data_IF_489095424491
#
_entry.id   IF_489095424491
#
_cell.length_a   1.000
_cell.length_b   1.000
_cell.length_c   1.000
_cell.angle_alpha   90.00
_cell.angle_beta   90.00
_cell.angle_gamma   90.00
#
_symmetry.space_group_name_H-M   'P 1'
#
loop_
_entity.id
_entity.type
_entity.pdbx_description
1 polymer ?
#
# COMPACT_ATOMS: atom_id res chain seq x y z
N UNK A 1 -12.86 75.78 5.36
CA UNK A 1 -13.66 74.45 5.44
C UNK A 1 -12.93 73.43 6.30
N UNK A 2 -12.87 73.03 7.50
CA UNK A 2 -12.14 72.01 8.23
C UNK A 2 -10.82 72.17 8.32
N UNK A 3 -10.23 72.78 10.08
CA UNK A 3 -10.65 72.46 11.25
C UNK A 3 -11.27 70.72 11.46
N UNK A 4 -9.85 69.93 11.40
CA UNK A 4 -10.19 69.10 12.25
C UNK A 4 -8.66 68.03 12.27
N UNK A 5 -8.39 67.72 13.11
CA UNK A 5 -7.41 67.40 13.54
C UNK A 5 -6.03 68.11 14.38
N UNK A 6 -6.11 68.58 15.15
CA UNK A 6 -5.00 68.32 15.94
C UNK A 6 -5.26 69.01 17.70
N UNK A 7 -5.49 67.53 18.36
CA UNK A 7 -5.49 67.53 19.50
C UNK A 7 -6.04 66.29 20.01
N UNK A 8 -4.90 65.21 20.05
CA UNK A 8 -4.75 64.33 21.38
C UNK A 8 -3.07 63.55 21.68
N UNK A 9 -2.56 64.45 22.24
CA UNK A 9 -1.25 63.53 22.01
C UNK A 9 -0.87 64.42 23.66
N UNK A 10 -1.56 63.66 25.04
CA UNK A 10 -0.75 64.16 25.64
C UNK A 10 -1.43 63.43 26.86
N UNK A 11 -0.87 62.79 27.76
CA UNK A 11 -1.00 61.98 29.23
C UNK A 11 -1.93 61.01 29.41
N UNK A 12 -1.85 59.44 29.79
CA UNK A 12 -1.68 58.88 30.29
C UNK A 12 -0.39 57.62 30.25
N UNK A 13 0.57 58.64 31.28
CA UNK A 13 1.73 57.88 32.09
C UNK A 13 0.73 57.36 33.08
N UNK A 14 0.88 56.10 33.07
CA UNK A 14 0.68 55.29 34.44
C UNK A 14 1.09 53.88 34.15
N UNK A 15 2.32 53.55 34.55
CA UNK A 15 3.01 52.56 35.42
C UNK A 15 2.18 51.40 34.97
N UNK A 16 2.52 50.44 34.22
CA UNK A 16 2.65 49.11 34.37
C UNK A 16 4.21 48.83 34.50
N UNK A 17 4.38 48.45 36.10
CA UNK A 17 5.39 47.51 36.54
C UNK A 17 5.55 46.18 35.22
N UNK A 18 6.27 46.60 34.45
CA UNK A 18 7.03 45.31 33.67
C UNK A 18 7.80 45.02 34.88
N UNK A 19 6.93 43.52 35.44
CA UNK A 19 8.15 42.76 36.30
C UNK A 19 9.09 42.18 35.29
N UNK A 20 10.36 42.75 34.97
CA UNK A 20 12.15 42.09 34.26
C UNK A 20 11.85 40.66 34.41
N UNK A 21 10.70 39.96 34.65
CA UNK A 21 11.70 38.42 33.99
C UNK A 21 12.73 38.44 33.66
N UNK A 22 13.96 38.29 34.51
CA UNK A 22 15.61 38.21 33.91
C UNK A 22 15.43 36.84 32.75
N UNK A 23 15.28 37.65 31.46
CA UNK A 23 15.12 36.40 30.24
C UNK A 23 16.57 36.03 30.17
N UNK A 24 17.28 35.13 31.08
CA UNK A 24 18.13 34.21 30.98
C UNK A 24 18.15 33.28 29.72
N UNK A 25 18.85 33.32 28.90
CA UNK A 25 18.88 32.91 27.82
C UNK A 25 18.51 31.48 27.89
N UNK A 26 17.39 31.23 27.46
CA UNK A 26 16.81 29.77 26.93
C UNK A 26 17.19 29.50 25.74
N UNK A 27 18.66 29.61 25.62
CA UNK A 27 18.32 28.56 24.31
C UNK A 27 18.06 27.58 24.24
N UNK A 28 16.91 27.46 22.84
CA UNK A 28 16.13 26.33 22.81
C UNK A 28 16.66 25.62 23.13
N UNK A 29 15.78 23.95 23.87
CA UNK A 29 16.18 23.04 24.46
C UNK A 29 17.13 22.26 23.59
N UNK A 30 16.28 22.33 22.21
CA UNK A 30 16.56 21.51 20.84
C UNK A 30 17.93 22.37 19.94
N UNK A 31 18.44 23.44 20.93
CA UNK A 31 20.38 23.54 20.55
C UNK A 31 21.13 22.89 21.48
N UNK A 32 20.89 22.97 22.36
CA UNK A 32 21.54 22.54 23.39
C UNK A 32 21.69 20.57 23.24
N UNK A 33 20.64 19.86 22.73
CA UNK A 33 20.84 18.85 22.74
C UNK A 33 22.32 18.44 21.64
N UNK A 34 22.81 17.21 22.19
CA UNK A 34 23.78 16.71 21.49
C UNK A 34 23.12 15.68 20.41
N UNK A 35 23.64 15.95 19.21
CA UNK A 35 23.37 15.38 17.68
C UNK A 35 22.75 13.83 17.69
N UNK A 36 23.62 12.87 18.37
CA UNK A 36 23.54 11.64 18.95
C UNK A 36 22.00 11.47 19.53
N UNK A 37 21.89 12.23 20.51
CA UNK A 37 20.32 12.57 21.54
C UNK A 37 19.13 12.72 20.37
N UNK A 38 19.43 13.95 19.76
CA UNK A 38 18.18 14.60 18.80
C UNK A 38 17.83 13.62 17.98
N UNK A 39 18.91 12.64 17.02
CA UNK A 39 18.62 11.67 16.21
C UNK A 39 17.85 10.47 16.80
N UNK A 40 18.02 10.17 18.55
CA UNK A 40 17.18 8.89 18.58
C UNK A 40 15.98 9.28 19.10
N UNK A 41 15.86 10.73 19.54
CA UNK A 41 14.48 11.20 20.26
C UNK A 41 13.16 11.70 18.69
N UNK A 42 13.99 12.06 17.69
CA UNK A 42 13.03 12.09 16.09
C UNK A 42 13.07 11.12 15.91
N UNK A 43 13.54 9.90 15.83
CA UNK A 43 13.60 8.44 15.35
C UNK A 43 12.48 7.72 16.59
N UNK A 44 11.93 8.45 17.68
CA UNK A 44 10.99 7.38 18.02
C UNK A 44 9.79 7.85 18.29
N UNK A 45 9.63 9.44 17.05
CA UNK A 45 8.46 10.20 17.03
C UNK A 45 7.66 8.69 15.89
N UNK A 46 6.08 8.93 15.63
CA UNK A 46 5.96 8.61 13.98
C UNK A 46 6.21 9.37 12.89
N UNK A 47 6.49 8.58 12.49
CA UNK A 47 7.00 9.21 10.71
C UNK A 47 6.09 10.07 10.28
N UNK A 48 4.78 10.37 10.61
CA UNK A 48 3.75 11.47 10.36
C UNK A 48 3.98 12.75 10.74
N UNK A 49 4.46 12.50 12.32
CA UNK A 49 4.84 13.99 13.19
C UNK A 49 5.87 14.23 12.84
N UNK A 50 7.11 13.87 12.25
CA UNK A 50 8.47 14.53 11.96
C UNK A 50 8.48 15.59 11.00
N UNK A 51 7.77 15.76 9.69
CA UNK A 51 7.42 16.94 9.03
C UNK A 51 6.83 18.45 9.85
N UNK A 52 5.44 17.77 10.71
CA UNK A 52 4.98 18.69 11.56
C UNK A 52 6.00 19.07 13.14
N UNK A 53 6.99 18.83 12.86
CA UNK A 53 8.16 18.88 13.95
C UNK A 53 8.86 19.54 12.80
N UNK A 54 9.61 19.31 12.27
CA UNK A 54 10.08 20.37 11.42
C UNK A 54 9.27 21.85 10.86
N UNK A 55 8.32 21.56 10.98
CA UNK A 55 7.74 23.03 10.60
C UNK A 55 7.61 24.20 12.08
N UNK A 56 7.60 23.30 13.54
CA UNK A 56 7.44 23.97 14.48
C UNK A 56 8.63 25.43 14.25
N UNK A 57 9.88 25.46 13.84
CA UNK A 57 11.04 26.11 13.98
C UNK A 57 12.11 25.95 13.10
N UNK A 58 12.33 27.09 12.71
CA UNK A 58 13.87 26.92 11.39
C UNK A 58 15.07 26.30 12.37
N UNK A 59 15.66 26.08 13.35
CA UNK A 59 16.31 25.64 14.00
C UNK A 59 16.13 23.71 14.38
N UNK A 60 14.77 23.19 14.25
CA UNK A 60 14.52 21.98 14.08
C UNK A 60 14.52 21.64 12.57
N UNK A 61 13.89 22.38 12.02
CA UNK A 61 13.77 22.17 10.03
C UNK A 61 15.29 21.65 9.85
N UNK A 62 16.20 22.99 10.25
CA UNK A 62 17.60 22.27 9.63
C UNK A 62 18.28 21.26 10.68
N UNK A 63 17.99 20.91 11.75
CA UNK A 63 18.46 19.94 12.49
C UNK A 63 17.69 18.39 11.88
N UNK A 64 16.87 18.24 11.20
CA UNK A 64 15.57 17.52 10.58
C UNK A 64 16.54 17.14 9.53
N UNK A 65 17.12 17.53 8.60
CA UNK A 65 17.56 18.40 7.32
C UNK A 65 18.69 17.57 7.50
N UNK A 66 19.55 18.31 8.53
CA UNK A 66 20.94 17.59 7.99
C UNK A 66 21.25 16.42 8.49
N UNK A 67 20.49 15.67 10.00
CA UNK A 67 20.46 14.57 10.20
C UNK A 67 19.55 13.39 9.83
N UNK A 68 18.61 13.86 8.22
CA UNK A 68 17.94 12.71 7.97
C UNK A 68 18.16 11.37 7.65
N UNK A 69 19.09 10.91 7.06
CA UNK A 69 19.88 9.78 6.96
C UNK A 69 20.37 8.95 8.43
N UNK A 70 20.90 9.75 9.45
CA UNK A 70 20.77 8.73 10.72
C UNK A 70 19.57 8.67 11.21
N UNK A 71 18.53 9.87 11.07
CA UNK A 71 17.34 9.91 11.68
C UNK A 71 16.76 8.29 10.98
N UNK A 72 16.32 8.38 9.79
CA UNK A 72 15.57 7.11 9.02
C UNK A 72 16.41 6.19 9.16
N UNK A 73 17.91 6.27 9.30
CA UNK A 73 18.10 4.72 10.00
C UNK A 73 18.18 4.22 11.34
N UNK A 74 18.02 5.24 12.58
CA UNK A 74 17.45 5.00 13.61
C UNK A 74 16.51 4.46 13.98
N UNK A 75 15.70 4.99 12.91
CA UNK A 75 13.86 4.47 12.93
C UNK A 75 13.74 3.40 12.38
N UNK A 76 14.62 2.76 11.06
CA UNK A 76 14.26 1.66 11.35
C UNK A 76 15.05 0.30 12.07
N UNK A 77 16.28 0.58 12.64
CA UNK A 77 16.72 -0.17 13.53
C UNK A 77 15.88 -0.33 15.43
N UNK A 78 15.20 0.66 15.56
CA UNK A 78 13.99 0.94 16.56
C UNK A 78 13.20 -0.27 16.32
N UNK A 79 12.99 -0.22 15.32
CA UNK A 79 11.56 -1.16 15.08
C UNK A 79 11.89 -2.90 14.66
N UNK A 80 13.11 -2.65 13.67
CA UNK A 80 14.20 -4.16 14.10
C UNK A 80 14.08 -4.96 15.21
N UNK A 81 14.57 -4.02 16.45
CA UNK A 81 14.80 -4.04 17.50
C UNK A 81 13.28 -4.83 18.25
N UNK A 82 12.34 -3.91 18.28
CA UNK A 82 11.13 -4.64 18.44
C UNK A 82 10.75 -6.39 18.13
N UNK A 83 10.82 -6.26 16.84
CA UNK A 83 10.58 -7.45 16.22
C UNK A 83 11.13 -8.88 16.82
N UNK A 84 12.55 -8.50 17.22
CA UNK A 84 13.96 -9.65 17.57
C UNK A 84 13.10 -10.18 19.14
N UNK A 85 12.40 -9.60 19.77
CA UNK A 85 11.75 -10.17 21.28
C UNK A 85 10.72 -11.02 20.51
N UNK A 86 10.10 -11.32 19.73
CA UNK A 86 9.22 -12.70 19.29
C UNK A 86 10.21 -13.94 18.79
N UNK A 87 9.32 -15.23 19.50
CA UNK A 87 9.92 -16.42 19.44
C UNK A 87 10.07 -16.80 17.98
N UNK A 88 11.39 -17.63 17.62
CA UNK A 88 11.49 -17.55 16.19
C UNK A 88 10.31 -18.41 15.32
N UNK A 89 9.24 -19.42 16.04
CA UNK A 89 8.48 -19.96 15.09
C UNK A 89 6.75 -19.25 14.76
N UNK A 90 6.83 -18.04 15.33
CA UNK A 90 5.30 -17.36 14.72
C UNK A 90 5.63 -15.70 14.44
N UNK A 91 6.34 -15.63 13.06
CA UNK A 91 6.10 -14.69 12.29
C UNK A 91 5.05 -14.67 11.56
N UNK A 92 4.11 -14.28 12.74
CA UNK A 92 2.57 -13.77 12.71
C UNK A 92 2.85 -12.50 12.41
N UNK A 93 2.53 -11.88 11.35
CA UNK A 93 3.25 -10.16 10.88
C UNK A 93 1.74 -9.78 11.60
N UNK A 94 1.89 -9.31 12.81
CA UNK A 94 0.94 -8.37 13.32
C UNK A 94 0.76 -7.36 12.34
N UNK A 95 -0.35 -7.15 12.23
CA UNK A 95 -0.72 -5.76 11.13
C UNK A 95 -0.51 -4.43 11.24
N UNK A 96 0.35 -4.00 12.86
CA UNK A 96 0.86 -2.55 13.19
C UNK A 96 2.04 -2.14 13.01
N UNK A 97 3.19 -2.80 12.61
CA UNK A 97 4.56 -2.70 13.15
C UNK A 97 6.09 -3.57 11.84
N UNK A 98 5.36 -4.01 11.00
CA UNK A 98 6.24 -4.35 10.24
C UNK A 98 6.74 -3.64 8.87
N UNK A 99 7.22 -2.94 9.21
CA UNK A 99 8.02 -1.58 7.87
C UNK A 99 9.32 -2.41 7.96
N UNK A 100 9.77 -2.87 9.09
CA UNK A 100 10.90 -3.69 8.83
C UNK A 100 11.23 -4.57 7.40
N UNK A 101 9.91 -5.61 7.42
CA UNK A 101 9.93 -6.64 6.69
C UNK A 101 9.91 -5.75 4.77
N UNK A 102 8.48 -4.68 4.61
CA UNK A 102 8.70 -4.00 3.55
C UNK A 102 10.03 -3.01 3.15
N UNK A 103 10.46 -2.58 4.07
CA UNK A 103 11.84 -2.14 3.72
C UNK A 103 13.16 -3.02 3.05
N UNK A 104 12.84 -4.14 3.81
CA UNK A 104 13.67 -5.62 3.51
C UNK A 104 13.34 -5.89 1.88
N UNK A 105 12.57 -5.76 1.60
CA UNK A 105 11.66 -5.82 0.51
C UNK A 105 11.21 -4.94 -0.95
N UNK A 106 11.92 -4.02 -0.40
CA UNK A 106 11.66 -2.63 -1.13
C UNK A 106 13.06 -1.95 -0.69
N UNK A 107 13.95 -2.05 -1.02
CA UNK A 107 15.88 -1.54 -0.71
C UNK A 107 15.74 -0.01 -0.95
N UNK A 108 16.35 0.95 -1.12
CA UNK A 108 16.73 1.92 -1.51
C UNK A 108 17.43 1.90 -2.98
N UNK A 109 17.02 2.57 -4.28
CA UNK A 109 17.87 2.18 -5.41
C UNK A 109 19.59 2.77 -4.99
N UNK A 110 20.59 2.09 -5.77
CA UNK A 110 21.26 2.46 -5.44
C UNK A 110 21.72 4.04 -6.03
N UNK A 111 22.71 4.88 -5.45
CA UNK A 111 22.73 6.33 -5.90
C UNK A 111 23.35 6.46 -7.23
N UNK A 112 23.01 7.16 -8.26
CA UNK A 112 23.43 7.35 -9.37
C UNK A 112 24.59 8.13 -9.40
N UNK A 113 26.05 7.23 -9.53
CA UNK A 113 27.39 7.54 -9.66
C UNK A 113 27.50 8.43 -10.64
N UNK A 114 28.10 9.37 -11.17
CA UNK A 114 28.59 9.54 -12.22
C UNK A 114 30.42 8.54 -11.93
N UNK A 115 30.71 7.90 -13.19
CA UNK A 115 31.86 7.12 -13.12
C UNK A 115 33.31 7.96 -12.59
N UNK A 116 33.41 7.38 -11.47
CA UNK A 116 34.47 8.13 -10.50
C UNK A 116 34.13 8.12 -8.86
N UNK A 117 33.25 8.53 -8.71
CA UNK A 117 32.42 8.74 -7.23
C UNK A 117 32.63 7.82 -6.63
N UNK A 118 32.81 6.93 -5.14
CA UNK A 118 32.99 6.44 -4.50
C UNK A 118 31.64 5.33 -3.83
N UNK A 119 31.64 4.13 -4.39
CA UNK A 119 30.27 3.30 -3.93
C UNK A 119 29.44 3.44 -2.81
N UNK A 120 29.28 4.51 -2.31
CA UNK A 120 28.39 4.53 -0.82
C UNK A 120 27.23 3.53 -1.23
N UNK A 121 27.10 3.03 0.05
CA UNK A 121 25.31 2.32 0.26
C UNK A 121 24.44 2.57 -0.08
N UNK A 122 23.38 2.71 -0.48
CA UNK A 122 21.76 2.92 -0.92
C UNK A 122 21.25 3.56 0.55
N UNK A 123 21.37 5.03 0.99
CA UNK A 123 20.27 5.17 1.83
C UNK A 123 19.64 5.75 2.10
N UNK A 124 18.54 5.09 3.08
CA UNK A 124 16.90 5.59 3.40
C UNK A 124 16.79 7.36 3.96
N UNK A 125 15.76 7.65 3.02
CA UNK A 125 15.66 9.17 3.16
C UNK A 125 14.21 9.17 3.98
N UNK A 126 13.80 9.94 4.75
CA UNK A 126 12.49 10.20 5.12
C UNK A 126 11.53 10.36 4.67
N UNK A 127 11.50 10.72 3.24
CA UNK A 127 10.61 10.48 2.43
C UNK A 127 10.19 9.39 1.65
N UNK A 128 11.68 8.49 1.55
CA UNK A 128 11.91 6.99 1.08
C UNK A 128 10.61 6.26 2.27
N UNK A 129 11.06 6.90 3.47
CA UNK A 129 10.37 6.05 4.43
C UNK A 129 9.08 5.98 4.82
N UNK A 130 8.16 7.71 4.12
CA UNK A 130 6.97 7.90 4.15
C UNK A 130 6.22 6.83 3.18
N UNK A 131 7.25 6.56 1.84
CA UNK A 131 6.52 5.73 0.81
C UNK A 131 6.13 4.68 1.01
N UNK A 132 7.19 3.78 1.51
CA UNK A 132 7.34 2.87 2.68
C UNK A 132 6.18 2.24 3.07
N UNK A 133 5.43 3.50 4.09
CA UNK A 133 4.96 3.49 5.19
C UNK A 133 3.47 3.28 4.44
N UNK A 134 3.42 4.01 3.63
CA UNK A 134 2.15 3.96 2.57
C UNK A 134 2.27 3.08 1.86
N UNK A 135 2.88 2.21 0.87
CA UNK A 135 2.87 1.15 0.30
C UNK A 135 2.41 -0.31 1.38
N UNK A 136 2.91 0.11 2.64
CA UNK A 136 3.07 -0.79 3.71
C UNK A 136 0.91 -0.73 3.79
N UNK A 137 0.79 0.50 4.48
CA UNK A 137 -0.67 0.68 4.84
C UNK A 137 -1.27 0.30 3.39
N UNK A 138 -1.68 0.07 2.26
CA UNK A 138 -2.26 0.26 1.23
C UNK A 138 -2.27 -1.73 1.02
N UNK A 139 -0.80 -2.35 1.17
CA UNK A 139 -1.15 -3.82 1.69
C UNK A 139 -2.14 -4.34 2.55
N UNK A 140 -2.04 -3.61 3.63
CA UNK A 140 -2.79 -3.75 5.29
C UNK A 140 -4.04 -4.03 4.98
N UNK A 141 -4.66 -2.74 4.28
CA UNK A 141 -5.93 -2.38 3.57
C UNK A 141 -6.43 -3.23 2.71
N UNK A 142 -5.77 -3.68 1.75
CA UNK A 142 -6.17 -4.54 0.84
C UNK A 142 -5.89 -5.66 1.07
N UNK A 143 -5.58 -6.41 1.96
CA UNK A 143 -5.46 -7.39 2.75
C UNK A 143 -6.10 -7.65 3.75
N UNK A 144 -6.83 -6.66 4.36
CA UNK A 144 -8.38 -6.74 5.20
C UNK A 144 -9.36 -6.80 4.36
N UNK A 145 -9.57 -5.48 3.24
CA UNK A 145 -10.72 -5.87 2.46
C UNK A 145 -11.00 -7.65 1.43
N UNK A 146 -10.01 -7.76 1.20
CA UNK A 146 -9.72 -9.21 0.52
C UNK A 146 -10.40 -10.30 1.66
N UNK A 147 -9.70 -10.28 3.05
CA UNK A 147 -10.03 -10.93 3.70
C UNK A 147 -11.50 -11.04 4.18
N UNK A 148 -12.25 -9.79 4.55
CA UNK A 148 -13.55 -9.47 4.96
C UNK A 148 -14.34 -10.17 3.70
N UNK A 149 -13.76 -9.58 2.63
CA UNK A 149 -14.49 -10.44 1.28
C UNK A 149 -14.98 -11.84 1.19
N UNK A 150 -13.66 -12.47 1.27
CA UNK A 150 -13.27 -14.51 1.03
C UNK A 150 -14.30 -14.74 2.46
N UNK A 151 -14.08 -14.21 3.60
CA UNK A 151 -14.89 -15.01 4.71
C UNK A 151 -16.73 -14.66 4.81
N UNK A 152 -17.36 -13.60 4.61
CA UNK A 152 -18.30 -12.96 3.91
C UNK A 152 -19.04 -13.59 2.69
N UNK A 153 -18.21 -14.09 1.94
CA UNK A 153 -18.52 -14.91 0.80
C UNK A 153 -18.87 -16.69 0.75
N UNK A 154 -17.88 -17.06 1.62
CA UNK A 154 -17.60 -18.10 2.00
C UNK A 154 -18.73 -19.09 3.32
N UNK A 155 -19.24 -17.54 3.78
CA UNK A 155 -20.26 -17.69 5.10
C UNK A 155 -21.32 -18.07 4.79
N UNK A 156 -21.51 -17.34 3.20
CA UNK A 156 -22.92 -17.09 2.50
C UNK A 156 -22.84 -17.91 1.44
N UNK A 157 -22.14 -18.61 1.39
CA UNK A 157 -22.22 -19.92 0.17
C UNK A 157 -22.24 -21.19 0.47
N UNK A 158 -21.86 -21.20 1.78
CA UNK A 158 -21.02 -22.82 1.98
C UNK A 158 -22.77 -23.00 2.64
N UNK A 159 -23.23 -24.12 2.22
CA UNK A 159 -24.74 -24.46 3.15
C UNK A 159 -24.76 -24.81 4.53
N UNK A 160 -23.16 -25.49 4.58
CA UNK A 160 -23.02 -25.53 6.38
C UNK A 160 -22.81 -24.34 7.07
N UNK A 161 -21.55 -23.77 6.55
CA UNK A 161 -21.53 -22.90 7.35
C UNK A 161 -22.73 -21.85 7.40
N UNK A 162 -23.60 -21.56 6.86
CA UNK A 162 -24.51 -20.46 6.19
C UNK A 162 -25.94 -20.80 7.68
N UNK A 163 -26.12 -22.30 7.90
CA UNK A 163 -27.09 -22.53 8.52
C UNK A 163 -26.47 -22.33 10.29
N UNK A 164 -25.01 -22.84 10.72
CA UNK A 164 -24.55 -22.52 11.90
C UNK A 164 -24.06 -20.88 11.92
N UNK A 165 -23.86 -20.48 11.07
CA UNK A 165 -23.70 -19.05 10.72
C UNK A 165 -24.97 -18.18 11.54
N UNK A 166 -26.34 -18.22 11.42
CA UNK A 166 -27.28 -18.36 12.14
C UNK A 166 -27.57 -18.30 12.96
N UNK A 167 -27.07 -18.90 13.80
CA UNK A 167 -27.81 -19.45 15.40
C UNK A 167 -27.33 -18.37 16.43
N UNK A 168 -26.10 -17.46 16.85
CA UNK A 168 -25.83 -17.08 17.49
C UNK A 168 -25.29 -15.38 17.05
N UNK A 169 -25.59 -14.23 17.65
CA UNK A 169 -25.54 -13.00 17.04
C UNK A 169 -23.76 -12.40 17.56
N UNK A 170 -23.62 -12.95 19.04
CA UNK A 170 -22.26 -12.56 19.43
C UNK A 170 -21.04 -13.55 19.30
N UNK A 171 -21.80 -14.68 18.92
CA UNK A 171 -20.71 -15.93 19.01
C UNK A 171 -20.27 -15.76 17.06
N UNK A 172 -21.06 -15.23 16.09
CA UNK A 172 -20.68 -14.50 14.59
C UNK A 172 -19.52 -13.76 15.04
N UNK A 173 -19.94 -12.65 14.99
CA UNK A 173 -19.03 -11.41 15.43
C UNK A 173 -17.53 -12.00 15.81
N UNK A 174 -17.37 -12.50 17.07
CA UNK A 174 -16.08 -13.04 17.46
C UNK A 174 -15.72 -13.95 16.19
N UNK A 175 -16.64 -15.15 15.59
CA UNK A 175 -15.75 -16.05 14.77
C UNK A 175 -15.54 -15.35 13.84
N UNK A 176 -16.30 -14.25 13.37
CA UNK A 176 -16.18 -13.39 11.61
C UNK A 176 -14.82 -12.96 11.61
N UNK A 177 -14.83 -11.32 13.07
CA UNK A 177 -13.43 -11.44 13.53
C UNK A 177 -12.06 -12.15 13.41
N UNK A 178 -12.12 -13.07 14.09
CA UNK A 178 -10.74 -14.43 14.10
C UNK A 178 -10.61 -14.58 13.01
N UNK A 179 -11.18 -15.26 11.80
CA UNK A 179 -11.38 -15.52 10.63
C UNK A 179 -10.80 -14.91 9.91
N UNK A 180 -11.70 -13.28 9.59
CA UNK A 180 -11.18 -12.37 8.71
C UNK A 180 -9.26 -11.59 9.42
N UNK A 181 -9.42 -11.99 10.46
CA UNK A 181 -7.54 -11.34 11.18
C UNK A 181 -6.72 -12.63 10.78
N UNK A 182 -7.24 -13.57 11.06
CA UNK A 182 -6.16 -14.82 10.49
C UNK A 182 -5.66 -14.99 8.93
N UNK A 183 -6.92 -14.94 8.36
CA UNK A 183 -6.87 -14.96 6.56
C UNK A 183 -6.43 -13.68 6.38
N UNK A 184 -6.51 -12.60 7.38
CA UNK A 184 -5.66 -11.14 6.77
C UNK A 184 -4.46 -11.68 6.80
N UNK A 185 -4.12 -12.05 8.23
CA UNK A 185 -2.25 -12.42 8.32
C UNK A 185 -1.57 -13.37 7.16
N UNK A 186 -2.26 -14.24 6.77
CA UNK A 186 -1.81 -14.95 5.54
C UNK A 186 -1.90 -14.38 4.08
N UNK A 187 -2.99 -12.87 3.89
CA UNK A 187 -2.63 -12.45 2.64
C UNK A 187 -1.94 -11.06 2.95
N UNK A 188 -2.07 -11.04 3.98
CA UNK A 188 -1.04 -9.50 3.78
C UNK A 188 0.58 -9.86 3.15
N UNK A 189 1.59 -11.29 3.50
CA UNK A 189 2.79 -11.39 2.64
C UNK A 189 2.15 -11.25 1.21
N UNK A 190 1.63 -11.82 1.07
CA UNK A 190 1.43 -12.50 -0.59
C UNK A 190 0.98 -11.11 -1.15
N UNK A 191 0.38 -10.25 -0.50
CA UNK A 191 -0.22 -8.87 -0.98
C UNK A 191 1.29 -8.19 -1.53
N UNK A 192 2.13 -8.03 -0.41
CA UNK A 192 3.34 -7.03 -0.51
C UNK A 192 4.21 -7.84 -1.74
N UNK A 193 4.54 -9.46 -1.71
CA UNK A 193 5.35 -9.88 -3.01
C UNK A 193 4.65 -9.29 -4.05
N UNK A 194 3.20 -9.38 -4.64
CA UNK A 194 2.47 -9.23 -5.47
C UNK A 194 2.90 -7.74 -5.88
N UNK A 195 3.22 -6.79 -4.73
CA UNK A 195 3.32 -5.31 -4.84
C UNK A 195 4.84 -5.25 -5.75
N UNK A 196 5.61 -5.85 -4.62
CA UNK A 196 6.79 -5.75 -5.23
C UNK A 196 7.32 -6.60 -6.66
N UNK A 197 6.38 -7.54 -7.30
CA UNK A 197 6.57 -7.85 -8.50
C UNK A 197 5.73 -6.91 -9.64
N UNK A 198 4.73 -6.36 -9.42
CA UNK A 198 4.03 -5.32 -10.32
C UNK A 198 5.20 -3.66 -10.20
N UNK A 199 5.53 -3.17 -9.45
CA UNK A 199 6.34 -2.30 -9.32
C UNK A 199 7.92 -2.78 -9.73
N UNK A 200 8.22 -3.72 -9.89
CA UNK A 200 9.76 -3.91 -10.57
C UNK A 200 9.28 -4.49 -11.95
N UNK A 201 8.12 -5.10 -12.49
CA UNK A 201 7.57 -5.17 -13.86
C UNK A 201 7.15 -3.52 -14.45
N UNK A 202 6.58 -2.74 -14.01
CA UNK A 202 6.59 -1.40 -14.36
C UNK A 202 7.87 -0.65 -14.59
N UNK A 203 8.87 -0.75 -14.00
CA UNK A 203 10.34 -0.36 -13.68
C UNK A 203 10.74 -1.06 -14.79
N UNK A 204 11.23 -1.79 -15.05
CA UNK A 204 11.42 -2.74 -16.46
C UNK A 204 10.75 -2.15 -17.73
N UNK A 205 9.93 -2.18 -17.35
CA UNK A 205 8.99 -1.68 -19.23
C UNK A 205 9.75 -0.10 -19.52
N UNK A 206 9.53 0.57 -18.38
CA UNK A 206 9.81 2.35 -18.09
C UNK A 206 11.51 2.30 -18.78
N UNK A 207 12.37 1.48 -18.71
CA UNK A 207 13.84 1.35 -18.88
C UNK A 207 13.71 0.65 -21.07
N UNK A 208 13.10 -0.26 -20.84
CA UNK A 208 13.21 -0.80 -22.30
C UNK A 208 12.17 0.16 -22.83
N UNK A 209 11.17 1.04 -22.74
CA UNK A 209 10.90 2.37 -23.53
C UNK A 209 11.34 3.42 -24.43
N UNK A 210 12.96 3.70 -23.14
CA UNK A 210 13.68 4.79 -24.10
C UNK A 210 14.44 4.31 -25.21
N UNK A 211 13.69 3.29 -26.31
CA UNK A 211 14.48 2.51 -27.16
C UNK A 211 13.41 2.97 -28.49
N UNK A 212 12.16 3.77 -28.06
CA UNK A 212 11.12 3.69 -29.07
C UNK A 212 10.47 2.58 -29.79
N UNK A 213 10.86 1.35 -29.12
CA UNK A 213 9.91 0.65 -29.68
C UNK A 213 8.47 -0.35 -28.71
N UNK A 214 7.63 -0.47 -29.02
CA UNK A 214 6.73 -1.17 -28.36
C UNK A 214 7.09 -2.23 -28.06
N UNK A 215 6.96 -2.61 -26.85
CA UNK A 215 7.48 -3.73 -26.10
C UNK A 215 6.89 -5.00 -26.85
N UNK A 216 7.26 -6.44 -27.16
CA UNK A 216 6.39 -7.18 -27.77
C UNK A 216 6.11 -8.02 -26.51
N UNK A 217 4.58 -8.35 -26.57
CA UNK A 217 4.41 -9.64 -25.04
C UNK A 217 5.35 -10.23 -24.98
N UNK A 218 5.95 -11.04 -25.50
CA UNK A 218 6.65 -12.23 -25.55
C UNK A 218 8.14 -11.25 -24.74
N UNK A 219 8.57 -10.18 -24.81
CA UNK A 219 9.56 -9.68 -24.42
C UNK A 219 9.20 -9.04 -23.21
N UNK A 220 7.58 -8.41 -22.60
CA UNK A 220 7.67 -8.54 -21.43
C UNK A 220 7.74 -9.56 -20.78
N UNK A 221 6.75 -10.72 -20.74
CA UNK A 221 6.58 -11.92 -20.25
C UNK A 221 7.94 -12.47 -19.81
N UNK A 222 8.86 -12.41 -20.69
CA UNK A 222 10.61 -12.74 -20.24
C UNK A 222 11.20 -12.25 -19.33
N UNK A 223 10.88 -11.07 -19.05
CA UNK A 223 11.23 -10.01 -18.41
C UNK A 223 10.51 -10.07 -16.54
N UNK A 224 9.41 -10.32 -16.86
CA UNK A 224 8.48 -10.59 -15.65
C UNK A 224 9.26 -12.29 -15.51
N UNK A 225 9.66 -13.23 -16.21
CA UNK A 225 10.11 -14.72 -15.40
C UNK A 225 11.20 -14.46 -15.07
N UNK A 226 11.63 -13.44 -15.79
CA UNK A 226 13.61 -13.20 -15.07
C UNK A 226 13.22 -12.54 -13.68
N UNK A 227 12.00 -11.78 -13.20
CA UNK A 227 11.65 -11.54 -12.01
C UNK A 227 11.31 -12.38 -10.78
N UNK A 228 10.34 -13.33 -11.48
CA UNK A 228 9.84 -14.11 -10.59
C UNK A 228 11.47 -15.68 -10.38
N UNK A 229 12.00 -15.34 -11.07
CA UNK A 229 13.73 -16.27 -11.04
C UNK A 229 14.57 -15.64 -10.09
N UNK A 230 14.12 -14.19 -9.18
CA UNK A 230 14.81 -13.80 -8.36
C UNK A 230 14.52 -13.92 -7.01
N UNK A 231 14.83 -13.46 -6.25
CA UNK A 231 14.84 -13.26 -4.62
C UNK A 231 13.35 -12.12 -4.75
N UNK A 232 12.26 -12.65 -4.17
CA UNK A 232 11.58 -13.61 -2.67
C UNK A 232 11.33 -14.58 -3.93
N UNK A 233 10.62 -14.66 -4.79
CA UNK A 233 10.61 -15.87 -5.94
C UNK A 233 11.05 -16.87 -5.69
N UNK A 234 12.23 -17.22 -5.79
CA UNK A 234 13.54 -18.44 -5.53
C UNK A 234 12.73 -18.95 -5.20
N UNK A 235 11.81 -18.74 -3.69
CA UNK A 235 11.19 -19.35 -2.85
C UNK A 235 9.79 -19.68 -3.75
N UNK A 236 9.58 -21.17 -3.60
CA UNK A 236 8.12 -21.49 -4.73
C UNK A 236 7.06 -21.60 -3.42
N UNK A 237 6.94 -21.47 -2.42
CA UNK A 237 5.89 -21.41 -1.40
C UNK A 237 5.40 -19.98 -1.67
N UNK A 238 6.62 -19.12 -1.42
CA UNK A 238 6.24 -17.71 -1.90
C UNK A 238 5.45 -17.32 -3.29
N UNK A 239 5.84 -17.62 -4.10
CA UNK A 239 5.45 -17.85 -5.57
C UNK A 239 4.24 -18.44 -5.59
N UNK A 240 3.95 -19.51 -5.44
CA UNK A 240 2.35 -20.39 -5.21
C UNK A 240 1.53 -19.29 -3.99
N UNK A 241 1.88 -18.68 -3.14
CA UNK A 241 1.31 -18.24 -2.59
C UNK A 241 0.08 -16.56 -2.98
N UNK A 242 1.60 -16.02 -3.53
CA UNK A 242 1.47 -14.66 -4.41
C UNK A 242 0.72 -15.44 -5.62
N UNK A 243 0.38 -16.21 -6.30
CA UNK A 243 -0.44 -16.78 -7.52
C UNK A 243 -2.03 -16.70 -6.82
N UNK A 244 -1.83 -17.92 -6.00
CA UNK A 244 -3.40 -17.60 -5.03
C UNK A 244 -3.87 -16.26 -4.59
N UNK A 245 -2.92 -15.57 -4.13
CA UNK A 245 -3.18 -14.44 -3.39
C UNK A 245 -4.26 -13.60 -5.41
N UNK A 246 -3.35 -13.38 -6.05
CA UNK A 246 -3.59 -12.98 -7.11
C UNK A 246 -4.60 -13.50 -7.69
N UNK A 247 -5.25 -14.57 -7.85
CA UNK A 247 -6.14 -15.32 -8.29
C UNK A 247 -7.11 -14.97 -7.12
N UNK A 248 -7.57 -14.85 -6.13
CA UNK A 248 -7.92 -14.57 -5.02
C UNK A 248 -8.97 -13.77 -5.37
N UNK A 249 -7.57 -11.93 -5.72
CA UNK A 249 -8.15 -10.42 -5.75
C UNK A 249 -8.72 -10.47 -7.19
N UNK A 250 -8.79 -11.01 -8.12
CA UNK A 250 -8.83 -10.78 -9.53
C UNK A 250 -10.48 -11.55 -9.74
N UNK A 251 -11.13 -12.41 -8.91
CA UNK A 251 -11.96 -13.27 -8.85
C UNK A 251 -12.82 -12.41 -7.66
N UNK A 252 -12.49 -11.70 -6.40
CA UNK A 252 -13.38 -10.55 -5.71
C UNK A 252 -13.61 -9.63 -6.52
N UNK A 253 -12.52 -8.81 -6.84
CA UNK A 253 -12.94 -7.53 -8.03
C UNK A 253 -14.04 -8.14 -9.30
N UNK A 254 -13.99 -9.53 -9.91
CA UNK A 254 -14.78 -9.42 -10.49
C UNK A 254 -16.75 -9.87 -9.84
N UNK A 255 -16.77 -10.20 -9.14
CA UNK A 255 -18.00 -10.48 -8.31
C UNK A 255 -18.33 -8.93 -7.96
N UNK A 256 -17.69 -8.17 -7.49
CA UNK A 256 -18.14 -6.96 -7.25
C UNK A 256 -17.98 -5.78 -8.76
N UNK A 257 -17.59 -6.54 -9.76
CA UNK A 257 -18.12 -5.52 -11.07
C UNK A 257 -19.67 -5.95 -11.39
N UNK A 258 -19.69 -7.18 -10.93
CA UNK A 258 -21.19 -8.08 -11.31
C UNK A 258 -22.47 -7.12 -10.89
N UNK A 259 -23.38 -7.00 -11.33
CA UNK A 259 -23.80 -7.06 -12.91
C UNK A 259 -23.35 -6.23 -13.99
N UNK A 260 -22.86 -5.02 -13.43
CA UNK A 260 -22.63 -3.75 -14.14
C UNK A 260 -21.54 -4.02 -15.50
N UNK A 261 -20.95 -4.88 -14.96
CA UNK A 261 -19.98 -5.43 -16.48
C UNK A 261 -19.73 -6.62 -16.93
N UNK A 262 -20.15 -6.63 -18.31
CA UNK A 262 -20.14 -8.58 -18.78
C UNK A 262 -18.59 -8.98 -18.14
N UNK A 263 -18.27 -10.38 -17.67
CA UNK A 263 -16.93 -11.02 -17.44
C UNK A 263 -16.08 -11.30 -18.02
N UNK A 264 -16.66 -10.89 -19.91
CA UNK A 264 -15.81 -10.54 -21.20
C UNK A 264 -15.01 -9.02 -20.93
N UNK A 265 -15.83 -8.12 -20.25
CA UNK A 265 -14.85 -7.02 -20.35
C UNK A 265 -14.52 -6.60 -18.78
N UNK A 266 -14.51 -7.82 -17.86
CA UNK A 266 -13.95 -7.44 -16.79
C UNK A 266 -12.16 -7.60 -16.68
N UNK A 267 -11.78 -8.66 -17.44
CA UNK A 267 -10.36 -9.05 -17.75
C UNK A 267 -9.67 -7.48 -18.19
N UNK A 268 -9.74 -6.32 -18.98
CA UNK A 268 -9.14 -5.36 -19.14
C UNK A 268 -9.37 -4.40 -17.88
N UNK A 269 -10.51 -4.28 -17.47
CA UNK A 269 -10.73 -3.28 -16.28
C UNK A 269 -9.31 -4.18 -15.06
N UNK A 270 -9.26 -5.00 -14.51
CA UNK A 270 -8.67 -5.72 -13.88
C UNK A 270 -7.53 -5.49 -13.94
N UNK A 271 -6.71 -5.96 -15.23
CA UNK A 271 -5.83 -5.65 -16.05
C UNK A 271 -5.05 -3.89 -15.40
N UNK A 272 -6.08 -3.52 -16.14
CA UNK A 272 -5.67 -1.73 -15.87
C UNK A 272 -5.69 -1.60 -14.52
N UNK A 273 -6.40 -2.01 -13.38
CA UNK A 273 -6.24 -1.54 -11.80
C UNK A 273 -5.35 -2.13 -11.32
N UNK A 274 -4.29 -3.42 -11.64
CA UNK A 274 -2.84 -3.72 -11.76
C UNK A 274 -1.94 -2.91 -12.02
N UNK A 275 -1.91 -2.48 -13.52
CA UNK A 275 -0.92 -2.23 -14.02
C UNK A 275 -0.53 -0.55 -13.94
N UNK A 276 -2.34 0.29 -13.54
CA UNK A 276 -1.78 1.64 -13.13
C UNK A 276 -1.86 2.07 -11.82
N UNK A 277 -1.83 1.37 -11.19
CA UNK A 277 -2.16 1.37 -9.32
C UNK A 277 -1.26 0.60 -8.93
N UNK A 278 -0.39 0.69 -7.97
CA UNK A 278 0.33 0.34 -6.49
C UNK A 278 -0.95 -0.22 -6.20
N UNK A 279 -1.78 -0.99 -6.20
CA UNK A 279 -2.94 -1.56 -5.24
C UNK A 279 -3.82 -0.34 -4.86
N UNK A 280 -3.26 0.90 -4.77
CA UNK A 280 -4.33 2.18 -4.34
C UNK A 280 -5.43 2.18 -5.30
N UNK A 281 -5.46 1.97 -6.27
CA UNK A 281 -6.74 1.81 -6.66
C UNK A 281 -7.83 0.71 -6.79
N UNK A 282 -7.33 -0.18 -6.33
CA UNK A 282 -7.69 -1.77 -6.00
C UNK A 282 -8.82 -1.42 -4.55
N UNK A 283 -7.60 -0.73 -3.66
CA UNK A 283 -8.19 -0.01 -2.33
C UNK A 283 -9.28 0.81 -2.59
N UNK A 284 -9.16 1.67 -3.52
CA UNK A 284 -10.09 2.94 -3.56
C UNK A 284 -11.69 1.76 -3.68
N UNK A 285 -11.27 0.90 -5.15
CA UNK A 285 -12.73 0.43 -5.22
C UNK A 285 -13.26 -0.54 -4.12
N UNK A 286 -12.39 -1.28 -3.17
CA UNK A 286 -12.71 -2.09 -1.69
C UNK A 286 -13.84 -0.74 -1.15
N UNK A 287 -13.16 0.11 -1.05
CA UNK A 287 -13.93 1.51 0.49
C UNK A 287 -14.91 1.76 -0.59
N UNK A 288 -15.04 1.91 -2.19
CA UNK A 288 -16.18 2.18 -2.41
C UNK A 288 -17.69 0.96 -2.31
N UNK A 289 -17.11 -0.01 -2.76
CA UNK A 289 -17.76 -1.55 -2.72
C UNK A 289 -18.49 -1.50 -0.96
N UNK A 290 -17.56 -1.06 -0.03
CA UNK A 290 -17.59 -1.12 1.70
C UNK A 290 -18.88 0.35 1.65
N UNK A 291 -18.70 0.99 1.32
CA UNK A 291 -19.75 2.20 1.80
C UNK A 291 -21.07 1.81 0.81
N UNK A 292 -20.98 1.44 0.01
CA UNK A 292 -22.04 0.50 -0.72
C UNK A 292 -23.16 0.07 0.25
N UNK A 293 -22.43 -1.21 0.72
CA UNK A 293 -22.53 -2.00 1.83
C UNK A 293 -23.20 -1.25 3.25
N UNK A 294 -22.71 -0.16 3.49
CA UNK A 294 -22.95 0.36 4.59
C UNK A 294 -24.15 1.57 4.40
N UNK A 295 -24.42 2.23 3.53
CA UNK A 295 -25.49 2.64 2.87
C UNK A 295 -27.03 2.05 2.68
N UNK A 296 -26.59 0.81 2.67
CA UNK A 296 -27.81 -0.25 2.26
C UNK A 296 -28.66 -0.77 3.09
N UNK A 297 -27.43 -1.49 4.24
CA UNK A 297 -28.03 -1.20 5.76
C UNK A 297 -28.70 -0.32 6.72
N UNK A 298 -28.41 1.12 6.19
CA UNK A 298 -28.83 2.20 6.97
C UNK A 298 -29.94 2.50 6.14
N UNK A 299 -30.46 2.18 4.85
CA UNK A 299 -31.76 3.35 4.39
C UNK A 299 -32.08 2.61 3.08
N UNK A 300 -33.28 2.38 3.16
CA UNK A 300 -34.17 1.62 1.58
C UNK A 300 -34.55 2.78 0.45
N UNK A 301 -34.10 3.51 1.02
CA UNK A 301 -34.19 5.01 0.26
C UNK A 301 -32.74 5.79 -0.61
N UNK A 302 -32.13 5.15 -1.54
CA UNK A 302 -30.79 5.54 -1.79
C UNK A 302 -31.04 5.74 -3.31
N UNK A 303 -30.18 7.14 -3.72
CA UNK A 303 -29.91 7.38 -5.37
C UNK A 303 -29.45 5.70 -5.98
N UNK A 304 -30.48 5.67 -6.95
CA UNK A 304 -30.11 4.62 -8.30
C UNK A 304 -28.44 4.19 -8.78
N UNK A 305 -27.37 5.53 -8.24
CA UNK A 305 -26.16 5.86 -8.67
C UNK A 305 -25.71 5.52 -7.08
N UNK A 306 -24.52 4.14 -7.21
CA UNK A 306 -23.74 3.81 -6.05
C UNK A 306 -22.09 4.38 -6.23
N UNK A 307 -21.57 4.57 -5.28
CA UNK A 307 -20.05 4.81 -5.01
C UNK A 307 -19.25 4.02 -5.91
N UNK A 308 -19.31 2.75 -6.08
CA UNK A 308 -19.28 1.61 -6.68
C UNK A 308 -19.19 2.06 -7.94
N UNK A 309 -20.26 2.81 -8.48
CA UNK A 309 -20.59 2.77 -10.01
C UNK A 309 -19.93 4.07 -10.25
N UNK A 310 -20.27 5.00 -9.55
CA UNK A 310 -19.11 6.03 -9.89
C UNK A 310 -17.55 5.76 -9.72
N UNK A 311 -17.08 4.90 -8.59
CA UNK A 311 -15.55 4.54 -8.99
C UNK A 311 -15.35 3.66 -10.49
N UNK A 312 -16.68 3.10 -10.46
CA UNK A 312 -16.70 1.89 -12.48
C UNK A 312 -16.44 3.06 -13.72
N UNK A 313 -17.12 4.22 -13.38
CA UNK A 313 -17.17 5.30 -14.51
C UNK A 313 -16.24 6.21 -14.58
N UNK A 314 -15.23 6.29 -13.63
CA UNK A 314 -13.84 7.16 -13.31
C UNK A 314 -12.73 6.37 -13.62
N UNK A 315 -13.08 5.08 -13.71
CA UNK A 315 -12.12 3.99 -14.27
C UNK A 315 -12.47 3.95 -15.66
N UNK A 316 -13.34 3.82 -16.10
CA UNK A 316 -14.09 4.08 -17.73
C UNK A 316 -13.20 4.97 -18.66
N UNK A 317 -13.39 6.38 -18.35
CA UNK A 317 -12.14 7.03 -18.68
C UNK A 317 -10.62 7.12 -18.44
N UNK A 318 -10.43 6.49 -17.56
CA UNK A 318 -8.75 6.04 -17.57
C UNK A 318 -8.16 5.33 -18.26
N UNK A 319 -9.74 4.00 -18.46
CA UNK A 319 -9.19 2.82 -19.85
C UNK A 319 -8.70 3.73 -20.96
N UNK A 320 -10.29 4.72 -21.52
CA UNK A 320 -10.27 5.62 -22.72
C UNK A 320 -9.12 6.08 -23.21
N UNK A 321 -8.53 6.72 -22.33
CA UNK A 321 -7.26 7.95 -21.89
C UNK A 321 -6.17 6.51 -22.53
N UNK A 322 -6.19 5.58 -21.78
CA UNK A 322 -5.33 4.30 -21.90
C UNK A 322 -4.91 4.12 -23.05
N UNK A 323 -5.93 3.53 -23.92
CA UNK A 323 -6.27 3.41 -24.95
C UNK A 323 -6.01 3.99 -26.50
N UNK A 324 -6.44 5.39 -26.16
CA UNK A 324 -5.91 6.40 -27.12
C UNK A 324 -4.51 6.99 -27.19
N UNK A 325 -3.96 6.37 -26.02
CA UNK A 325 -2.43 6.58 -25.75
C UNK A 325 -1.51 5.43 -26.56
N UNK A 326 -1.93 4.39 -26.09
CA UNK A 326 -1.73 3.32 -26.76
C UNK A 326 -1.75 3.27 -28.29
N UNK A 327 -2.74 3.69 -29.37
CA UNK A 327 -3.06 3.37 -30.21
C UNK A 327 -2.48 4.52 -30.97
N UNK A 328 -2.08 5.31 -30.53
CA UNK A 328 -1.36 6.79 -30.90
C UNK A 328 0.31 6.03 -31.24
N UNK A 329 0.53 5.23 -30.29
CA UNK A 329 2.02 4.47 -30.16
C UNK A 329 2.00 3.55 -31.21
N UNK A 330 1.20 2.56 -31.75
CA UNK A 330 0.82 1.38 -32.11
C UNK A 330 0.66 1.63 -33.65
N UNK A 331 0.94 3.08 -34.45
CA UNK A 331 1.20 3.17 -35.84
C UNK A 331 0.19 2.81 -36.38
N UNK A 332 -1.42 2.56 -36.17
CA UNK A 332 -2.72 1.94 -36.14
C UNK A 332 -3.18 0.32 -36.47
N UNK A 333 -1.95 -0.65 -35.38
CA UNK A 333 -2.57 -1.80 -35.53
C UNK A 333 -3.62 -1.38 -34.00
N UNK A 334 -4.27 -2.25 -34.56
CA UNK A 334 -5.79 -2.40 -33.32
C UNK A 334 -4.92 -3.01 -31.59
N UNK A 335 -4.97 -2.06 -31.32
CA UNK A 335 -4.46 -2.86 -29.89
C UNK A 335 -5.50 -3.44 -28.96
N UNK A 336 -5.47 -4.57 -28.89
CA UNK A 336 -6.44 -5.15 -28.27
C UNK A 336 -6.26 -4.84 -26.75
N UNK A 337 -6.99 -4.68 -25.66
CA UNK A 337 -6.64 -3.88 -24.59
C UNK A 337 -6.36 -4.83 -23.63
N UNK A 338 -5.78 -4.16 -22.46
CA UNK A 338 -4.60 -4.95 -21.71
C UNK A 338 -5.28 -6.35 -21.08
N UNK A 339 -4.47 -7.24 -21.30
CA UNK A 339 -4.94 -8.75 -21.23
C UNK A 339 -4.55 -9.18 -19.78
N UNK A 340 -5.22 -9.73 -18.80
CA UNK A 340 -5.04 -10.33 -16.82
C UNK A 340 -3.87 -10.73 -17.07
N UNK A 341 -4.05 -12.06 -18.47
CA UNK A 341 -2.67 -12.87 -18.39
C UNK A 341 -1.65 -12.31 -18.89
N UNK A 342 -0.93 -11.33 -19.33
CA UNK A 342 0.10 -10.89 -19.53
C UNK A 342 0.72 -9.71 -18.10
N UNK A 343 -0.43 -9.60 -17.23
CA UNK A 343 0.18 -8.87 -16.17
C UNK A 343 1.35 -9.80 -15.14
N UNK A 344 0.61 -10.92 -14.67
CA UNK A 344 1.23 -12.34 -13.77
C UNK A 344 0.51 -13.11 -14.21
N UNK A 345 -0.23 -13.51 -14.49
CA UNK A 345 -0.87 -14.95 -14.48
C UNK A 345 -0.27 -15.93 -15.89
N UNK A 346 0.20 -15.24 -16.57
CA UNK A 346 1.62 -16.34 -17.56
C UNK A 346 3.02 -16.26 -17.43
N UNK A 347 3.77 -16.06 -16.97
CA UNK A 347 5.31 -15.26 -16.32
C UNK A 347 5.02 -16.66 -15.37
N UNK A 348 3.94 -16.62 -14.20
CA UNK A 348 3.72 -17.03 -12.51
C UNK A 348 3.36 -18.66 -13.44
N UNK A 349 2.82 -19.08 -14.41
CA UNK A 349 2.44 -20.17 -14.59
C UNK A 349 3.38 -21.11 -15.33
N UNK A 350 4.13 -20.10 -16.40
CA UNK A 350 5.24 -20.82 -16.87
C UNK A 350 6.05 -21.09 -15.87
N UNK A 351 6.51 -20.09 -14.87
CA UNK A 351 7.96 -20.59 -14.21
C UNK A 351 7.26 -21.37 -12.92
N UNK A 352 6.16 -21.74 -12.70
CA UNK A 352 5.92 -22.98 -11.56
C UNK A 352 5.53 -24.11 -12.56
N UNK A 353 5.94 -24.40 -13.79
CA UNK A 353 5.51 -25.19 -14.90
C UNK A 353 7.13 -25.71 -14.84
N UNK A 354 7.79 -24.88 -15.02
CA UNK A 354 9.25 -24.95 -15.22
C UNK A 354 9.61 -25.69 -14.02
N UNK A 355 9.05 -25.75 -12.75
CA UNK A 355 9.73 -25.75 -11.14
C UNK A 355 9.10 -27.53 -10.92
N UNK A 356 8.24 -27.60 -11.78
CA UNK A 356 7.48 -28.56 -11.76
C UNK A 356 6.62 -28.74 -10.78
N UNK A 357 5.93 -27.70 -9.99
CA UNK A 357 4.90 -27.65 -8.89
C UNK A 357 3.26 -27.62 -9.44
N UNK A 358 3.17 -28.01 -10.84
CA UNK A 358 1.89 -28.18 -11.57
C UNK A 358 1.54 -29.19 -11.68
N UNK A 359 0.84 -30.05 -10.71
CA UNK A 359 -0.52 -29.32 -9.87
C UNK A 359 0.30 -29.13 -8.60
N UNK A 360 -0.33 -27.61 -7.88
CA UNK A 360 -0.05 -27.69 -6.73
C UNK A 360 -1.05 -27.77 -5.45
N UNK A 361 -0.86 -28.23 -4.49
CA UNK A 361 -2.28 -28.32 -3.16
C UNK A 361 -2.48 -27.24 -3.05
N UNK A 362 -4.17 -26.71 -2.46
CA UNK A 362 -4.21 -25.43 -2.00
C UNK A 362 -3.66 -24.99 -0.78
N UNK A 363 -4.02 -23.93 -0.07
CA UNK A 363 -2.95 -23.71 0.90
C UNK A 363 -3.84 -24.33 1.73
N UNK A 364 -3.20 -24.18 3.12
CA UNK A 364 -3.54 -24.79 4.49
C UNK A 364 -5.20 -24.00 4.99
N UNK A 365 -6.20 -24.63 4.87
CA UNK A 365 -7.66 -24.25 4.98
C UNK A 365 -7.14 -23.20 6.56
N UNK A 366 -7.93 -22.13 6.21
CA UNK A 366 -8.31 -21.64 7.93
C UNK A 366 -9.61 -21.78 7.81
N UNK A 367 -10.23 -22.11 9.50
CA UNK A 367 -10.94 -22.56 9.92
C UNK A 367 -12.16 -21.53 9.68
N UNK A 368 -13.70 -21.44 9.35
CA UNK A 368 -14.31 -20.35 9.47
C UNK A 368 -15.34 -20.54 10.57
N UNK A 369 -16.49 -21.79 10.25
CA UNK A 369 -16.67 -22.48 11.62
C UNK A 369 -16.88 -23.98 11.10
N UNK A 370 -17.45 -24.70 12.00
CA UNK A 370 -17.20 -26.04 11.70
C UNK A 370 -17.52 -27.00 10.47
N UNK A 371 -16.54 -27.47 10.02
CA UNK A 371 -16.39 -28.34 8.79
C UNK A 371 -16.34 -27.09 7.44
N UNK A 372 -16.24 -25.58 7.90
CA UNK A 372 -16.15 -24.37 6.74
C UNK A 372 -14.73 -24.52 6.90
N UNK A 373 -13.97 -23.82 5.70
CA UNK A 373 -12.47 -23.30 5.60
C UNK A 373 -12.75 -22.27 4.58
N UNK A 374 -11.67 -21.40 4.42
CA UNK A 374 -11.39 -20.39 3.41
C UNK A 374 -9.44 -20.68 3.15
N UNK A 375 -9.59 -21.12 1.80
CA UNK A 375 -8.43 -21.32 1.46
C UNK A 375 -7.87 -20.30 0.31
N UNK A 376 -6.38 -20.19 0.34
CA UNK A 376 -6.24 -19.32 -0.83
C UNK A 376 -5.79 -20.15 -1.80
#
# INVERSE_FOLDING_TARGET
MSRFIDRFRAAVSRRRKTLSFSSGNKDLIWKRLPDNVFVILVALCELDDIPSLALTCRLLHRRIFNHEVPISRRYLNLRRRKGECGSVWEKDLSPGDDLTFISELFPPPPPQYTAGEGRGDAEYSLAYLMDLKRCWTTCIRLSYHLADHAVRHRLETDPNARELWSSSKTEQEVVYSKSVGEFQSKLLPAIAYATFFLENSAAADCDSTSSGQVASVDLSIKIQQSILQKAPFTDTQILISTHHCMQLLCSTIRRHMSPDFPYSSSESWVSLLLLNSTFERVVEFFVSVARDEEVRDASSHGSNWSHRKEFLWQMREDLGQYLATTSQMSNGQSSSGPTLDHVWFRAAYQEMFDRGVIPHSAEDPIPVIHWSAVTL
#
